data_IF_174397398850
#
_entry.id   IF_174397398850
#
_cell.length_a   1.000
_cell.length_b   1.000
_cell.length_c   1.000
_cell.angle_alpha   90.00
_cell.angle_beta   90.00
_cell.angle_gamma   90.00
#
_symmetry.space_group_name_H-M   'P 1'
#
loop_
_entity.id
_entity.type
_entity.pdbx_description
1 polymer ?
#
# COMPACT_ATOMS: atom_id res chain seq x y z
N UNK A 1 -10.94 -31.99 -3.69
CA UNK A 1 -10.10 -31.54 -3.72
C UNK A 1 -9.56 -30.31 -2.88
N UNK A 2 -8.48 -29.99 -2.96
CA UNK A 2 -7.82 -28.78 -2.27
C UNK A 2 -7.67 -27.59 -3.03
N UNK A 3 -8.47 -26.80 -3.55
CA UNK A 3 -8.37 -25.81 -4.40
C UNK A 3 -7.04 -24.86 -3.68
N UNK A 4 -6.25 -24.85 -4.40
CA UNK A 4 -5.14 -24.00 -4.15
C UNK A 4 -5.58 -22.64 -4.38
N UNK A 5 -5.29 -22.01 -3.40
CA UNK A 5 -5.69 -20.76 -2.66
C UNK A 5 -4.27 -19.13 -2.85
N UNK A 6 -4.39 -18.96 -4.29
CA UNK A 6 -3.33 -17.87 -4.76
C UNK A 6 -3.22 -16.91 -3.57
N UNK A 7 -1.61 -16.45 -2.96
CA UNK A 7 -1.90 -15.65 -1.99
C UNK A 7 -0.78 -14.06 -2.67
N UNK A 8 -0.33 -14.89 -4.15
CA UNK A 8 0.81 -14.05 -4.50
C UNK A 8 0.36 -12.73 -5.42
N UNK A 9 1.08 -11.58 -5.03
CA UNK A 9 0.22 -10.12 -5.52
C UNK A 9 0.96 -9.74 -6.30
N UNK A 10 1.01 -8.99 -7.83
CA UNK A 10 1.69 -8.25 -8.53
C UNK A 10 1.54 -6.89 -8.58
N UNK A 11 2.54 -6.22 -8.74
CA UNK A 11 2.66 -5.07 -9.07
C UNK A 11 3.16 -4.42 -10.20
N UNK A 12 2.57 -4.18 -11.03
CA UNK A 12 3.10 -3.55 -12.22
C UNK A 12 3.16 -1.69 -12.51
N UNK A 13 4.08 -1.26 -13.06
CA UNK A 13 4.36 0.02 -13.02
C UNK A 13 3.46 0.53 -14.35
N UNK A 14 3.23 1.60 -14.28
CA UNK A 14 2.03 2.48 -14.58
C UNK A 14 2.34 2.34 -16.74
N UNK A 15 3.44 1.19 -16.93
CA UNK A 15 3.87 1.70 -18.40
C UNK A 15 4.41 0.35 -18.60
N UNK A 16 4.39 0.02 -20.18
CA UNK A 16 4.46 -1.12 -20.99
C UNK A 16 5.98 -1.73 -20.59
N UNK A 17 6.94 -1.31 -20.27
CA UNK A 17 7.78 -1.92 -20.28
C UNK A 17 8.77 -1.48 -18.53
N UNK A 18 7.21 -1.39 -17.74
CA UNK A 18 7.38 -1.06 -16.14
C UNK A 18 8.11 -1.96 -15.79
N UNK A 19 9.15 -2.47 -14.79
CA UNK A 19 9.53 -3.64 -13.50
C UNK A 19 8.44 -3.79 -12.82
N UNK A 20 8.19 -5.33 -12.66
CA UNK A 20 7.31 -6.02 -11.63
C UNK A 20 7.90 -6.08 -10.33
N UNK A 21 6.78 -5.42 -9.71
CA UNK A 21 7.09 -6.23 -8.19
C UNK A 21 6.58 -7.44 -7.84
N UNK A 22 6.93 -8.62 -7.52
CA UNK A 22 6.10 -9.77 -7.54
C UNK A 22 6.39 -10.46 -5.70
N UNK A 23 5.37 -10.45 -4.75
CA UNK A 23 5.21 -11.01 -3.53
C UNK A 23 4.43 -12.08 -3.46
N UNK A 24 5.37 -12.59 -2.71
CA UNK A 24 4.83 -14.27 -2.56
C UNK A 24 3.29 -14.24 -1.38
N UNK A 25 3.07 -12.87 -1.02
CA UNK A 25 2.07 -12.53 -0.04
C UNK A 25 1.16 -10.82 -0.20
N UNK A 26 0.43 -10.61 -0.12
CA UNK A 26 0.25 -9.07 0.46
C UNK A 26 0.67 -8.53 0.98
N UNK A 27 2.11 -8.31 1.36
CA UNK A 27 2.66 -7.67 2.63
C UNK A 27 3.86 -7.72 1.87
N UNK A 28 5.09 -6.65 2.53
CA UNK A 28 6.32 -6.18 2.16
C UNK A 28 7.02 -5.34 3.43
N UNK A 29 7.78 -5.89 4.08
CA UNK A 29 8.69 -5.36 5.34
C UNK A 29 9.26 -4.25 5.04
N UNK A 30 8.84 -3.62 6.11
CA UNK A 30 9.74 -2.32 5.62
C UNK A 30 11.29 -2.22 7.08
N UNK A 31 12.46 -1.95 6.68
CA UNK A 31 13.42 -2.45 7.18
C UNK A 31 14.53 -0.92 6.74
N UNK A 32 15.58 -1.30 7.71
CA UNK A 32 16.66 -0.77 7.15
C UNK A 32 17.90 -1.02 6.14
N UNK A 33 18.19 -1.79 6.25
CA UNK A 33 18.74 -2.43 4.73
C UNK A 33 18.04 -3.79 4.54
N UNK A 34 18.76 -4.26 3.33
CA UNK A 34 18.05 -4.99 2.90
C UNK A 34 17.79 -6.59 3.77
N UNK A 35 17.14 -7.10 3.32
CA UNK A 35 17.02 -8.50 3.79
C UNK A 35 17.81 -9.77 3.05
N UNK A 36 17.57 -9.86 1.94
CA UNK A 36 18.47 -10.68 0.90
C UNK A 36 17.58 -12.12 0.91
N UNK A 37 15.85 -11.89 1.55
CA UNK A 37 15.46 -13.06 1.43
C UNK A 37 14.36 -13.02 0.71
N UNK A 38 14.01 -11.55 0.24
CA UNK A 38 13.67 -11.35 -0.93
C UNK A 38 13.10 -9.59 -0.81
N UNK A 39 12.09 -9.21 -1.75
CA UNK A 39 11.74 -7.81 -1.89
C UNK A 39 11.85 -7.21 -0.62
N UNK A 40 11.77 -5.69 -0.17
CA UNK A 40 11.93 -5.16 0.97
C UNK A 40 11.48 -3.62 0.69
N UNK A 41 11.21 -2.89 1.77
CA UNK A 41 11.07 -1.33 1.50
C UNK A 41 12.69 -1.42 2.65
N UNK A 42 13.62 -0.43 1.58
CA UNK A 42 14.80 0.28 2.81
C UNK A 42 15.00 1.54 3.06
N UNK A 43 15.43 1.84 3.72
CA UNK A 43 15.96 3.35 4.23
C UNK A 43 17.00 3.15 3.93
N UNK A 44 17.45 2.59 4.25
CA UNK A 44 19.17 2.37 3.60
C UNK A 44 20.05 1.82 2.74
N UNK A 45 20.58 0.80 2.63
CA UNK A 45 21.19 0.07 1.10
C UNK A 45 20.33 -0.34 0.72
N UNK A 46 19.58 -0.32 -0.70
CA UNK A 46 18.64 -1.35 -1.24
C UNK A 46 19.51 -2.35 -2.17
N UNK A 47 19.15 -3.46 -2.41
CA UNK A 47 19.42 -4.60 -3.56
C UNK A 47 18.51 -4.58 -4.84
N UNK A 48 18.80 -5.20 -6.19
CA UNK A 48 17.94 -4.88 -7.10
C UNK A 48 16.40 -4.97 -6.71
N UNK A 49 15.82 -6.17 -6.40
CA UNK A 49 14.76 -6.71 -5.60
C UNK A 49 13.93 -5.39 -4.59
N UNK A 50 14.39 -4.60 -4.51
CA UNK A 50 14.02 -3.87 -3.15
C UNK A 50 13.25 -2.54 -3.18
N UNK A 51 12.92 -1.63 -2.67
CA UNK A 51 12.11 -0.30 -2.82
C UNK A 51 12.51 0.74 -2.12
N UNK A 52 13.50 1.54 -2.56
CA UNK A 52 14.51 2.79 -1.50
C UNK A 52 13.38 3.85 -1.45
N UNK A 53 13.32 3.74 0.35
CA UNK A 53 12.87 5.04 0.49
C UNK A 53 13.43 6.50 0.58
N UNK A 54 13.07 7.37 -0.29
CA UNK A 54 14.21 8.76 -0.81
C UNK A 54 13.43 9.64 -0.01
N UNK A 55 13.50 10.57 0.70
CA UNK A 55 13.52 11.64 1.86
C UNK A 55 15.08 12.65 1.78
N UNK A 56 14.57 13.78 2.53
CA UNK A 56 15.66 14.71 2.32
C UNK A 56 17.02 14.51 2.54
N UNK A 57 17.09 13.64 4.08
CA UNK A 57 18.72 12.89 3.79
C UNK A 57 19.50 12.36 2.73
N UNK A 58 18.39 11.29 2.70
CA UNK A 58 19.11 10.69 0.71
C UNK A 58 19.61 11.40 0.11
N UNK A 59 17.84 12.24 -0.47
CA UNK A 59 18.74 12.75 -1.98
C UNK A 59 19.80 13.69 -1.65
N UNK A 60 19.99 14.49 0.15
CA UNK A 60 21.42 15.12 -0.22
C UNK A 60 22.42 13.99 -0.26
N UNK A 61 22.48 12.94 -0.06
CA UNK A 61 23.32 12.03 -0.46
C UNK A 61 23.11 10.86 -1.82
N UNK A 62 22.21 11.26 -2.84
CA UNK A 62 22.15 10.91 -4.29
C UNK A 62 23.42 11.37 -4.77
N UNK A 63 24.46 10.37 -4.82
CA UNK A 63 25.88 10.75 -5.40
C UNK A 63 25.57 10.48 -6.93
N UNK A 64 26.25 10.91 -7.99
CA UNK A 64 26.51 10.46 -9.46
C UNK A 64 26.16 9.08 -9.78
N UNK A 65 26.38 7.96 -8.76
CA UNK A 65 26.64 6.74 -8.97
C UNK A 65 24.45 6.17 -9.16
N UNK A 66 24.67 4.86 -10.18
CA UNK A 66 23.48 4.21 -10.22
C UNK A 66 22.62 3.74 -9.25
N UNK A 67 21.57 4.25 -8.87
CA UNK A 67 20.75 3.69 -7.57
C UNK A 67 20.67 1.89 -7.95
N UNK A 68 21.11 1.10 -7.09
CA UNK A 68 20.77 -0.73 -7.58
C UNK A 68 19.41 -0.55 -6.80
N UNK A 69 18.07 -0.45 -7.43
CA UNK A 69 16.94 -0.84 -6.86
C UNK A 69 16.09 -1.44 -7.74
N UNK A 70 14.48 -1.72 -7.53
CA UNK A 70 13.83 -2.13 -8.45
C UNK A 70 13.07 -0.30 -8.48
N UNK A 71 12.87 0.10 -7.33
CA UNK A 71 12.14 1.42 -7.46
C UNK A 71 12.52 2.18 -5.99
N UNK A 72 11.56 3.34 -6.32
CA UNK A 72 11.85 4.44 -4.89
C UNK A 72 10.57 4.43 -4.94
N UNK A 73 10.35 4.99 -3.23
CA UNK A 73 8.96 5.53 -2.55
C UNK A 73 9.93 7.16 -2.39
N UNK A 74 9.67 8.09 -2.65
CA UNK A 74 9.54 9.24 -2.83
C UNK A 74 9.13 10.11 -1.47
N UNK A 75 9.65 10.04 0.01
CA UNK A 75 8.60 10.55 0.66
C UNK A 75 8.44 12.09 1.31
N UNK A 76 6.73 12.27 0.65
CA UNK A 76 6.92 14.25 0.98
C UNK A 76 6.60 14.76 1.89
N UNK A 77 6.66 13.89 3.32
CA UNK A 77 6.29 13.95 4.63
C UNK A 77 8.09 14.27 5.34
N UNK A 78 9.00 13.61 4.79
CA UNK A 78 10.25 13.88 5.10
C UNK A 78 11.14 14.96 3.69
N UNK A 79 10.23 15.70 3.36
CA UNK A 79 10.81 17.06 2.15
C UNK A 79 10.41 18.28 2.83
N UNK A 80 10.92 19.20 1.79
CA UNK A 80 10.13 20.29 2.43
C UNK A 80 8.56 20.43 1.45
N UNK A 81 7.97 21.80 1.55
CA UNK A 81 7.05 21.34 0.64
C UNK A 81 7.24 22.07 -0.66
N UNK A 82 6.76 21.29 -1.39
CA UNK A 82 7.37 21.06 -3.17
C UNK A 82 6.18 21.45 -3.95
N UNK A 83 6.27 22.40 -4.87
CA UNK A 83 5.04 22.51 -5.70
C UNK A 83 5.32 21.33 -7.20
N UNK A 84 4.32 20.88 -8.11
CA UNK A 84 4.48 19.58 -8.35
C UNK A 84 5.71 19.46 -9.82
N UNK A 85 5.76 20.80 -10.19
CA UNK A 85 7.39 21.03 -11.04
C UNK A 85 8.67 21.01 -10.33
N UNK A 86 8.52 20.87 -8.66
CA UNK A 86 9.81 20.87 -7.89
C UNK A 86 9.93 19.42 -8.01
N UNK A 87 8.74 18.68 -7.69
CA UNK A 87 8.73 17.52 -7.46
C UNK A 87 8.79 16.64 -8.51
N UNK A 88 8.50 16.95 -9.74
CA UNK A 88 8.68 16.33 -10.63
C UNK A 88 10.57 16.40 -11.21
N UNK A 89 10.75 17.53 -11.19
CA UNK A 89 12.29 17.53 -11.19
C UNK A 89 12.91 17.03 -10.56
N UNK A 90 12.23 16.63 -9.09
CA UNK A 90 13.26 15.72 -8.58
C UNK A 90 13.06 14.12 -9.14
N UNK A 91 12.12 13.71 -9.15
CA UNK A 91 11.58 12.23 -9.87
C UNK A 91 12.70 12.25 -10.80
N UNK A 92 12.52 13.09 -11.96
CA UNK A 92 13.20 13.11 -13.06
C UNK A 92 14.65 12.90 -12.93
N UNK A 93 15.86 13.53 -11.77
CA UNK A 93 16.39 13.09 -11.25
C UNK A 93 16.76 12.18 -10.09
N UNK A 94 16.13 11.39 -9.84
CA UNK A 94 15.85 10.52 -9.49
C UNK A 94 16.03 9.01 -10.37
N UNK A 95 15.16 9.06 -11.20
CA UNK A 95 15.14 8.05 -12.50
C UNK A 95 16.27 8.31 -13.34
N UNK A 96 16.89 8.97 -13.39
CA UNK A 96 18.31 9.46 -14.29
C UNK A 96 19.20 8.44 -13.33
N UNK A 97 19.81 8.12 -12.22
CA UNK A 97 20.09 6.89 -11.86
C UNK A 97 19.51 5.91 -11.42
N UNK A 98 18.39 5.54 -12.01
CA UNK A 98 17.81 4.15 -11.88
C UNK A 98 17.94 3.35 -13.22
N UNK A 99 17.31 2.37 -13.41
CA UNK A 99 17.63 1.48 -14.56
C UNK A 99 16.31 1.98 -15.35
N UNK A 100 15.76 1.56 -16.69
CA UNK A 100 15.16 1.72 -17.00
C UNK A 100 13.94 0.91 -16.68
N UNK A 101 12.34 1.34 -16.47
CA UNK A 101 11.06 0.57 -16.41
C UNK A 101 11.22 0.64 -14.60
N UNK A 102 12.25 0.98 -14.42
CA UNK A 102 12.23 1.51 -12.26
C UNK A 102 11.05 1.66 -11.59
N UNK A 103 10.15 1.65 -10.91
CA UNK A 103 9.44 1.90 -10.22
C UNK A 103 9.49 3.00 -9.13
N UNK A 104 8.36 4.61 -9.70
CA UNK A 104 8.58 5.72 -8.48
C UNK A 104 7.08 5.36 -8.22
N UNK A 105 7.05 5.71 -6.72
CA UNK A 105 6.00 5.72 -6.14
C UNK A 105 5.73 6.75 -5.33
N UNK A 106 5.00 7.57 -4.77
CA UNK A 106 5.06 8.80 -3.73
C UNK A 106 4.64 8.40 -2.20
N UNK A 107 4.98 8.86 -1.49
CA UNK A 107 4.99 8.64 0.02
C UNK A 107 4.54 9.91 0.81
N UNK A 108 3.30 9.57 1.73
CA UNK A 108 3.12 10.68 2.80
C UNK A 108 1.94 10.27 3.55
N UNK A 109 1.65 10.79 4.56
CA UNK A 109 0.85 10.50 5.84
C UNK A 109 -0.44 10.44 5.50
N UNK A 110 -1.40 9.53 5.67
CA UNK A 110 -2.48 9.59 5.59
C UNK A 110 -3.19 10.89 5.82
N UNK A 111 -3.55 12.03 6.29
CA UNK A 111 -4.33 12.90 6.17
C UNK A 111 -4.11 13.69 4.90
N UNK A 112 -3.27 13.32 4.57
CA UNK A 112 -2.51 14.23 2.99
C UNK A 112 -2.77 13.37 1.61
N UNK A 113 -3.67 12.40 1.91
CA UNK A 113 -4.04 10.98 1.00
C UNK A 113 -4.94 11.47 -0.38
N UNK A 114 -5.46 12.52 -0.18
CA UNK A 114 -5.92 12.84 -1.58
C UNK A 114 -5.00 13.53 -2.46
N UNK A 115 -4.28 14.91 -1.58
CA UNK A 115 -3.38 15.06 -2.70
C UNK A 115 -2.55 13.99 -3.34
N UNK A 116 -1.51 13.94 -2.37
CA UNK A 116 -1.38 12.17 -2.66
C UNK A 116 -1.40 11.21 -3.64
N UNK A 117 -3.05 10.73 -3.39
CA UNK A 117 -3.13 10.17 -4.76
C UNK A 117 -3.43 11.16 -6.27
N UNK A 118 -4.01 12.05 -5.99
CA UNK A 118 -3.64 13.36 -7.48
C UNK A 118 -2.27 14.03 -8.05
N UNK A 119 -1.57 13.55 -6.99
CA UNK A 119 -0.40 14.03 -7.34
C UNK A 119 0.70 12.88 -7.67
N UNK A 120 0.54 11.46 -7.64
CA UNK A 120 0.57 10.21 -8.35
C UNK A 120 0.10 10.09 -9.47
N UNK A 121 -1.41 10.54 -9.97
CA UNK A 121 -2.32 10.63 -10.99
C UNK A 121 -1.65 11.60 -12.00
N UNK A 122 -1.32 12.83 -11.64
CA UNK A 122 -0.83 13.69 -11.95
C UNK A 122 0.79 13.62 -12.93
N UNK A 123 1.26 13.42 -12.39
CA UNK A 123 2.80 12.97 -12.47
C UNK A 123 3.50 11.59 -13.21
N UNK A 124 2.31 10.56 -13.53
CA UNK A 124 2.06 9.91 -14.12
C UNK A 124 3.13 8.05 -13.64
N UNK A 125 3.19 8.17 -11.75
CA UNK A 125 3.40 7.52 -11.38
C UNK A 125 2.83 6.39 -10.90
N UNK A 126 3.51 5.02 -10.16
CA UNK A 126 3.14 3.53 -10.55
C UNK A 126 2.68 3.71 -9.31
N UNK A 127 2.20 4.37 -7.85
CA UNK A 127 1.89 4.05 -6.99
C UNK A 127 1.74 5.01 -5.90
N UNK A 128 1.62 4.59 -5.04
CA UNK A 128 1.37 5.30 -3.55
C UNK A 128 1.88 4.52 -2.38
N UNK A 129 2.42 4.93 -1.54
CA UNK A 129 2.99 4.93 -0.14
C UNK A 129 1.54 5.38 1.03
N UNK A 130 0.84 4.78 1.62
CA UNK A 130 -0.03 5.46 2.41
C UNK A 130 0.32 5.40 3.63
N UNK A 131 1.31 6.25 4.95
CA UNK A 131 1.73 6.35 6.07
C UNK A 131 0.57 6.47 7.10
N UNK A 132 0.03 5.15 7.27
CA UNK A 132 -0.70 5.18 8.47
C UNK A 132 -0.47 4.99 10.09
N UNK A 133 1.17 4.77 10.31
CA UNK A 133 1.55 3.86 11.38
C UNK A 133 1.60 5.88 12.03
N UNK A 134 1.38 6.87 11.67
CA UNK A 134 1.46 7.91 12.51
C UNK A 134 0.17 8.18 12.98
N UNK A 135 -1.09 7.40 12.99
CA UNK A 135 -2.58 7.23 13.51
C UNK A 135 -1.90 6.82 14.82
N UNK A 136 -1.46 6.25 15.34
CA UNK A 136 -1.24 5.30 16.56
C UNK A 136 -2.51 4.07 16.58
N UNK A 137 -2.40 3.23 17.65
CA UNK A 137 -3.36 2.12 17.80
C UNK A 137 -4.39 2.29 16.60
N UNK A 138 -5.23 2.99 15.94
CA UNK A 138 -6.26 3.27 15.15
C UNK A 138 -6.03 2.96 13.69
N UNK A 139 -4.91 2.48 13.25
CA UNK A 139 -4.40 3.21 11.76
C UNK A 139 -5.21 2.86 10.85
N UNK A 140 -5.19 1.30 11.14
CA UNK A 140 -6.00 0.90 9.64
C UNK A 140 -7.30 1.07 9.40
N UNK A 141 -8.14 1.22 10.45
CA UNK A 141 -9.09 1.19 10.67
C UNK A 141 -10.14 2.96 10.29
N UNK A 142 -9.14 3.47 10.63
CA UNK A 142 -9.19 5.40 10.50
C UNK A 142 -8.66 5.18 8.48
N UNK A 143 -7.91 5.12 8.58
CA UNK A 143 -6.83 5.28 6.67
C UNK A 143 -7.66 4.46 5.81
N UNK A 144 -8.57 3.24 6.07
CA UNK A 144 -8.59 2.10 4.78
C UNK A 144 -9.96 3.09 4.26
N UNK A 145 -10.82 3.94 5.11
CA UNK A 145 -12.04 4.51 4.20
C UNK A 145 -11.80 5.75 3.55
N UNK A 146 -10.55 6.58 3.93
CA UNK A 146 -9.61 7.86 3.70
C UNK A 146 -9.12 7.29 2.40
N UNK A 147 -8.39 5.97 2.45
CA UNK A 147 -7.59 5.86 1.06
C UNK A 147 -8.57 5.33 0.27
N UNK A 148 -9.65 4.50 0.42
CA UNK A 148 -10.57 4.34 -0.28
C UNK A 148 -11.60 5.80 -1.02
N UNK A 149 -11.78 6.78 -0.34
CA UNK A 149 -12.25 7.78 -0.77
C UNK A 149 -11.41 8.43 -1.98
N UNK A 150 -10.34 8.69 -1.30
CA UNK A 150 -9.31 9.37 -2.47
C UNK A 150 -9.60 8.76 -3.54
N UNK A 151 -8.34 7.45 -4.00
CA UNK A 151 -8.33 6.64 -4.56
C UNK A 151 -9.51 6.99 -5.54
N UNK A 152 -11.02 6.63 -5.72
CA UNK A 152 -12.07 6.94 -6.35
C UNK A 152 -11.75 7.78 -6.90
N UNK A 153 -11.87 9.22 -6.40
CA UNK A 153 -11.66 10.66 -6.66
C UNK A 153 -10.68 10.71 -7.34
N UNK A 154 -9.28 10.29 -7.43
CA UNK A 154 -8.23 10.70 -8.27
C UNK A 154 -8.37 9.80 -9.32
N UNK A 155 -9.28 8.43 -9.31
CA UNK A 155 -9.04 7.29 -10.25
C UNK A 155 -7.54 6.85 -10.37
N UNK A 156 -7.09 7.00 -8.97
CA UNK A 156 -6.03 6.38 -8.91
C UNK A 156 -5.73 4.14 -9.34
N UNK A 157 -6.34 3.92 -8.83
CA UNK A 157 -7.10 2.70 -8.97
C UNK A 157 -7.26 1.70 -9.84
N UNK A 158 -8.17 2.81 -10.69
CA UNK A 158 -8.94 2.77 -12.06
C UNK A 158 -7.83 3.08 -13.14
N UNK A 159 -7.12 3.47 -12.43
CA UNK A 159 -5.42 3.74 -13.68
C UNK A 159 -4.44 2.98 -13.42
N UNK A 160 -4.57 1.66 -12.63
CA UNK A 160 -3.83 0.58 -12.47
C UNK A 160 -2.71 0.80 -11.38
N UNK A 161 -2.64 2.21 -10.70
CA UNK A 161 -1.63 1.99 -9.79
C UNK A 161 -1.82 1.78 -8.51
N UNK A 162 -0.73 0.91 -7.81
CA UNK A 162 -0.79 0.11 -6.88
C UNK A 162 -1.11 1.23 -5.56
N UNK A 163 -1.70 0.75 -4.41
CA UNK A 163 -2.17 1.41 -3.38
C UNK A 163 -1.19 0.32 -2.23
N UNK A 164 -0.09 0.95 -1.73
CA UNK A 164 0.24 0.85 -0.32
C UNK A 164 -0.39 1.08 0.92
N UNK A 165 -0.14 0.58 2.20
CA UNK A 165 -0.61 1.21 3.32
C UNK A 165 0.72 1.31 4.32
N UNK A 166 1.06 1.66 5.19
CA UNK A 166 2.44 1.40 6.44
C UNK A 166 1.29 1.13 7.14
N UNK A 167 2.03 0.02 8.36
CA UNK A 167 1.51 0.08 9.85
C UNK A 167 2.28 0.15 10.58
N UNK A 168 2.32 0.53 12.21
CA UNK A 168 2.89 0.32 13.03
C UNK A 168 2.60 -1.07 13.05
N UNK A 169 4.22 -1.57 13.68
CA UNK A 169 3.94 -3.01 14.46
C UNK A 169 4.18 -4.08 13.52
N UNK A 170 3.75 -5.56 14.08
CA UNK A 170 3.25 -6.47 13.25
C UNK A 170 2.42 -6.33 13.23
N UNK A 171 1.90 -7.37 12.13
CA UNK A 171 0.56 -7.43 10.99
C UNK A 171 -0.54 -8.77 10.94
N UNK A 172 -1.89 -8.75 11.67
CA UNK A 172 -2.18 -9.83 11.17
C UNK A 172 -3.11 -9.77 9.61
N UNK A 173 -2.96 -11.41 10.03
CA UNK A 173 -3.76 -12.21 8.18
C UNK A 173 -4.95 -11.00 7.76
N UNK A 174 -5.98 -11.01 9.30
CA UNK A 174 -7.41 -10.35 8.99
C UNK A 174 -7.02 -9.08 8.82
N UNK A 175 -6.03 -8.45 9.15
CA UNK A 175 -5.84 -6.90 9.04
C UNK A 175 -5.30 -6.67 7.69
N UNK A 176 -4.60 -7.64 6.82
CA UNK A 176 -3.77 -7.46 5.77
C UNK A 176 -5.44 -7.82 4.18
N UNK A 177 -6.14 -8.73 4.86
CA UNK A 177 -7.19 -9.13 4.11
C UNK A 177 -8.41 -7.66 4.09
N UNK A 178 -8.54 -7.13 5.41
CA UNK A 178 -9.31 -6.24 5.55
C UNK A 178 -8.54 -4.68 4.44
N UNK A 179 -7.53 -4.78 4.70
CA UNK A 179 -7.14 -3.70 3.76
C UNK A 179 -6.97 -4.21 2.07
N UNK A 180 -6.82 -5.35 2.26
CA UNK A 180 -7.45 -5.10 0.57
C UNK A 180 -8.66 -5.20 0.00
N UNK A 181 -9.79 -5.60 1.14
CA UNK A 181 -11.03 -5.17 0.87
C UNK A 181 -12.01 -3.57 0.38
N UNK A 182 -10.57 -2.74 1.13
CA UNK A 182 -10.75 -1.33 0.97
C UNK A 182 -9.76 -0.65 -0.13
N UNK A 183 -9.30 -1.78 -0.94
CA UNK A 183 -8.52 -1.32 -2.28
C UNK A 183 -7.20 -1.07 -1.88
N UNK A 184 -6.37 -1.59 -0.85
CA UNK A 184 -5.10 -1.46 -0.64
C UNK A 184 -4.82 -2.60 -1.93
N UNK A 185 -3.37 -2.64 -2.13
CA UNK A 185 -3.04 -3.42 -2.49
C UNK A 185 -2.00 -4.75 -1.96
N UNK A 186 -1.06 -3.81 -0.87
CA UNK A 186 -0.31 -4.37 -0.28
C UNK A 186 0.20 -3.52 1.21
N UNK A 187 -0.01 -4.07 2.30
CA UNK A 187 0.03 -4.27 3.52
C UNK A 187 1.76 -3.54 3.49
N UNK A 188 2.33 -2.82 4.16
CA UNK A 188 3.91 -2.40 5.25
C UNK A 188 3.82 -2.48 6.14
N UNK A 189 4.57 -3.30 7.07
CA UNK A 189 5.18 -3.14 8.36
C UNK A 189 6.32 -3.83 9.11
N UNK A 190 7.01 -3.75 9.90
CA UNK A 190 8.17 -4.03 10.45
C UNK A 190 8.18 -5.73 10.40
N UNK A 191 7.28 -6.58 10.69
CA UNK A 191 6.94 -7.99 10.94
C UNK A 191 5.26 -8.32 10.72
N UNK A 192 5.18 -9.61 11.21
CA UNK A 192 4.06 -10.26 10.62
C UNK A 192 3.07 -11.21 12.16
N UNK A 193 2.37 -11.04 11.98
CA UNK A 193 2.13 -11.73 13.77
C UNK A 193 2.34 -13.37 13.39
N UNK A 194 2.86 -13.69 14.84
CA UNK A 194 3.54 -14.67 14.50
C UNK A 194 4.57 -15.25 13.56
N UNK A 195 4.26 -14.63 12.66
CA UNK A 195 5.59 -14.77 11.67
C UNK A 195 5.09 -15.39 10.19
N UNK A 196 5.94 -15.25 8.84
CA UNK A 196 5.05 -15.71 7.74
C UNK A 196 4.64 -16.73 7.29
N UNK A 197 4.90 -17.99 7.45
CA UNK A 197 4.22 -19.08 7.84
C UNK A 197 2.84 -19.42 7.84
N UNK A 198 2.65 -18.78 9.90
CA UNK A 198 1.38 -18.83 10.39
C UNK A 198 0.18 -16.94 9.73
N UNK A 199 1.00 -16.35 9.16
CA UNK A 199 -0.10 -15.70 8.28
C UNK A 199 -0.55 -16.12 7.05
N UNK A 200 0.43 -16.80 6.39
CA UNK A 200 0.17 -17.08 5.41
C UNK A 200 -1.31 -18.29 5.46
N UNK A 201 -1.05 -19.30 6.07
CA UNK A 201 -1.88 -19.85 6.82
C UNK A 201 -3.21 -19.24 6.50
N UNK A 202 -3.11 -18.71 7.85
CA UNK A 202 -4.15 -17.72 7.87
C UNK A 202 -4.79 -17.03 7.17
N UNK A 203 -4.52 -16.10 5.94
CA UNK A 203 -5.16 -15.69 5.35
C UNK A 203 -5.72 -16.69 3.85
N UNK A 204 -5.10 -17.73 3.84
CA UNK A 204 -5.74 -18.90 3.17
C UNK A 204 -7.09 -19.43 3.72
N UNK A 205 -6.69 -19.49 5.52
CA UNK A 205 -8.28 -19.84 5.90
C UNK A 205 -9.34 -18.34 5.49
N UNK A 206 -8.85 -17.61 5.74
CA UNK A 206 -9.44 -16.43 5.15
C UNK A 206 -10.18 -16.49 4.29
N UNK A 207 -9.66 -16.44 3.10
CA UNK A 207 -10.15 -16.87 1.61
C UNK A 207 -10.94 -17.87 1.21
N UNK A 208 -10.58 -19.32 1.99
CA UNK A 208 -11.74 -20.11 1.47
C UNK A 208 -12.80 -20.06 2.40
N UNK A 209 -12.78 -19.35 3.42
CA UNK A 209 -14.17 -18.98 4.57
C UNK A 209 -14.98 -17.85 3.86
N UNK A 210 -14.29 -17.04 2.78
CA UNK A 210 -14.55 -16.14 1.94
C UNK A 210 -15.27 -16.63 0.94
N UNK A 211 -15.03 -17.94 0.41
CA UNK A 211 -15.33 -18.65 -0.79
C UNK A 211 -14.51 -17.92 -1.85
N UNK A 212 -13.22 -17.41 -1.81
CA UNK A 212 -12.57 -16.80 -3.22
C UNK A 212 -11.34 -17.72 -3.30
N UNK A 213 -11.09 -17.85 -4.56
CA UNK A 213 -9.44 -18.81 -4.97
C UNK A 213 -8.02 -17.78 -5.05
N UNK A 214 -8.16 -16.86 -5.63
CA UNK A 214 -7.41 -15.71 -5.17
C UNK A 214 -7.34 -14.66 -4.65
N UNK A 215 -6.20 -14.01 -3.71
CA UNK A 215 -6.50 -12.50 -2.89
C UNK A 215 -6.98 -11.29 -4.08
N UNK A 216 -6.38 -11.57 -5.40
CA UNK A 216 -7.20 -10.95 -6.16
C UNK A 216 -8.64 -10.50 -6.39
N UNK A 217 -8.83 -11.60 -6.02
CA UNK A 217 -10.76 -11.03 -5.75
C UNK A 217 -11.31 -10.60 -4.70
N UNK A 218 -10.70 -10.53 -3.81
CA UNK A 218 -11.02 -10.17 -2.43
C UNK A 218 -11.14 -8.52 -2.81
N UNK A 219 -12.41 -8.11 -2.26
CA UNK A 219 -12.78 -7.18 -2.80
C UNK A 219 -13.83 -6.38 -1.15
N UNK A 220 -14.46 -4.87 -1.69
CA UNK A 220 -15.45 -4.02 -0.46
C UNK A 220 -16.49 -5.02 0.15
N UNK A 221 -17.08 -5.26 -1.35
CA UNK A 221 -18.25 -6.87 -1.07
C UNK A 221 -18.18 -7.72 0.19
N UNK A 222 -16.94 -8.69 0.51
CA UNK A 222 -16.27 -9.58 1.98
C UNK A 222 -16.44 -8.99 2.70
N UNK A 223 -16.61 -7.29 3.13
CA UNK A 223 -16.46 -6.84 4.55
C UNK A 223 -17.89 -6.68 4.93
N UNK A 224 -18.12 -6.95 6.23
CA UNK A 224 -18.85 -6.70 7.21
C UNK A 224 -18.71 -6.38 8.21
N UNK A 225 -19.23 -5.14 8.90
CA UNK A 225 -18.44 -4.55 10.62
C UNK A 225 -19.86 -5.19 11.57
N UNK A 226 -18.81 -5.67 12.41
CA UNK A 226 -19.31 -6.85 13.47
C UNK A 226 -20.05 -6.16 14.59
N UNK A 227 -19.53 -4.66 14.79
CA UNK A 227 -20.32 -4.20 15.61
C UNK A 227 -20.96 -2.14 14.82
N UNK A 228 -22.44 -1.88 15.39
CA UNK A 228 -23.12 -0.48 15.00
C UNK A 228 -21.85 0.83 14.22
N UNK A 229 -20.34 0.62 15.56
CA UNK A 229 -19.75 2.09 15.37
C UNK A 229 -18.95 1.76 14.40
N UNK A 230 -18.37 0.50 13.92
CA UNK A 230 -17.54 0.88 12.86
C UNK A 230 -18.24 0.39 11.69
N UNK A 231 -19.53 0.19 11.87
CA UNK A 231 -20.67 -0.08 10.45
C UNK A 231 -20.99 1.43 10.33
N UNK A 232 -20.87 2.74 11.13
CA UNK A 232 -21.44 3.58 11.23
C UNK A 232 -19.66 5.14 10.55
N UNK A 233 -18.95 4.40 11.12
CA UNK A 233 -17.46 4.90 10.65
C UNK A 233 -16.90 4.80 9.49
N UNK A 234 -17.14 3.42 9.09
CA UNK A 234 -16.83 3.13 7.25
C UNK A 234 -17.70 2.69 6.29
N UNK A 235 -18.98 3.03 6.74
CA UNK A 235 -20.03 2.63 5.86
C UNK A 235 -20.11 1.09 5.52
N UNK A 236 -19.63 0.44 6.67
CA UNK A 236 -19.58 -1.32 5.74
C UNK A 236 -21.03 -1.15 6.26
N UNK A 237 -21.76 -2.79 5.71
CA UNK A 237 -22.78 -3.40 6.11
C UNK A 237 -22.38 -4.12 7.60
N UNK A 238 -23.63 -3.68 8.72
CA UNK A 238 -23.43 -4.55 9.48
C UNK A 238 -23.55 -6.13 9.50
N UNK A 239 -23.13 -7.16 10.13
CA UNK A 239 -23.38 -8.38 10.23
C UNK A 239 -24.69 -8.65 10.05
N UNK A 240 -25.80 -9.81 9.13
CA UNK A 240 -26.80 -9.70 9.41
C UNK A 240 -27.83 -8.82 8.83
N UNK A 241 -27.24 -8.05 7.88
CA UNK A 241 -28.06 -6.81 7.19
C UNK A 241 -27.28 -6.64 5.84
N UNK A 242 -28.14 -7.01 4.69
CA UNK A 242 -27.76 -6.89 3.06
C UNK A 242 -27.58 -5.06 2.89
N UNK A 243 -28.09 -4.71 3.33
CA UNK A 243 -27.30 -2.97 3.39
C UNK A 243 -27.31 -2.01 4.39
N UNK A 244 -26.00 -0.97 3.99
CA UNK A 244 -25.51 -0.51 5.04
C UNK A 244 -26.55 0.37 5.55
N UNK A 245 -25.83 0.75 7.02
CA UNK A 245 -26.78 1.55 7.95
C UNK A 245 -27.22 2.64 6.91
N UNK A 246 -28.89 3.17 7.16
CA UNK A 246 -29.31 4.28 6.57
C UNK A 246 -28.71 5.53 7.07
N UNK A 247 -28.45 7.02 6.35
CA UNK A 247 -27.85 7.75 6.71
C UNK A 247 -28.08 8.93 8.07
N UNK A 248 -29.46 8.32 8.01
CA UNK A 248 -30.47 8.66 9.36
C UNK A 248 -30.23 7.83 10.54
N UNK A 249 -29.21 6.73 10.64
CA UNK A 249 -28.84 6.23 11.59
C UNK A 249 -27.61 7.11 12.41
N UNK A 250 -26.82 7.43 11.43
CA UNK A 250 -25.94 8.80 11.73
C UNK A 250 -26.29 9.77 12.98
N UNK A 251 -26.47 9.43 14.00
CA UNK A 251 -26.22 11.08 14.97
C UNK A 251 -25.40 11.45 14.38
N UNK A 252 -25.48 13.03 14.52
CA UNK A 252 -24.56 14.02 14.47
C UNK A 252 -23.73 14.11 15.80
#
# INVERSE_FOLDING_TARGET
SCVDVQTRVHIRGSREDSHELVLERPWIPILDDSSGIGPCIVRGVPEPGDLLVVGDATLAKLEKESLKCLGVIVNLDDLPRLNDAELDSIIVSIRSRMDPGSLVLLGDRVDRVEELSRRCVDLNLDGILVDAASLDGAGATIALPRIGMASKKSGLAAGGRSIMIRLEGAVSAETIVISKCAGVDIVVSPDLEGGPEVVDGAIRGILREMGVTSFSEVNRSNLRAIDHGTAMQTGLRLAGLERPLPTWARRD
#
